data_IF_368138369020
#
_entry.id   IF_368138369020
#
_cell.length_a   1.000
_cell.length_b   1.000
_cell.length_c   1.000
_cell.angle_alpha   90.00
_cell.angle_beta   90.00
_cell.angle_gamma   90.00
#
_symmetry.space_group_name_H-M   'P 1'
#
loop_
_entity.id
_entity.type
_entity.pdbx_description
1 polymer ?
#
# COMPACT_ATOMS: atom_id res chain seq x y z
N UNK A 1 35.65 -2.72 -12.59
CA UNK A 1 34.86 -3.85 -12.05
C UNK A 1 34.18 -3.42 -10.87
N UNK A 2 33.10 -2.10 -11.37
CA UNK A 2 31.24 -2.24 -10.49
C UNK A 2 31.21 -3.20 -9.32
N UNK A 3 31.77 -3.28 -8.12
CA UNK A 3 31.22 -4.20 -7.07
C UNK A 3 29.51 -3.70 -6.63
N UNK A 4 28.70 -4.11 -7.78
CA UNK A 4 27.25 -4.66 -7.97
C UNK A 4 26.94 -5.37 -6.42
N UNK A 5 26.43 -4.40 -5.71
CA UNK A 5 25.66 -5.07 -4.18
C UNK A 5 24.91 -6.10 -4.79
N UNK A 6 24.75 -7.46 -4.86
CA UNK A 6 24.31 -8.34 -5.27
C UNK A 6 23.57 -9.41 -4.01
N UNK A 7 22.18 -9.46 -3.21
CA UNK A 7 22.05 -10.57 -2.33
C UNK A 7 21.48 -12.01 -2.93
N UNK A 8 21.45 -13.03 -1.87
CA UNK A 8 20.65 -14.11 -2.23
C UNK A 8 18.95 -14.20 -1.70
N UNK A 9 18.09 -14.47 -2.28
CA UNK A 9 17.10 -14.78 -1.76
C UNK A 9 16.57 -16.13 -1.90
N UNK A 10 15.37 -16.41 -1.03
CA UNK A 10 14.76 -17.77 -0.96
C UNK A 10 13.97 -18.12 -1.95
N UNK A 11 13.40 -18.92 -2.48
CA UNK A 11 12.31 -19.04 -3.24
C UNK A 11 12.60 -18.52 -5.05
N UNK A 12 13.55 -18.14 -5.11
CA UNK A 12 14.57 -17.81 -6.34
C UNK A 12 15.00 -19.43 -7.17
N UNK A 13 15.19 -19.02 -8.55
CA UNK A 13 15.38 -21.01 -9.35
C UNK A 13 16.96 -21.16 -8.64
N UNK A 14 16.86 -22.41 -7.84
CA UNK A 14 18.09 -22.39 -6.99
C UNK A 14 18.81 -22.41 -5.62
N UNK A 15 17.19 -21.73 -5.06
CA UNK A 15 17.89 -21.21 -3.76
C UNK A 15 17.03 -22.19 -3.22
N UNK A 16 16.84 -22.31 -1.48
CA UNK A 16 15.79 -22.99 -0.61
C UNK A 16 14.12 -22.58 -0.84
N UNK A 17 13.53 -23.72 -1.67
CA UNK A 17 11.89 -23.72 -2.13
C UNK A 17 11.08 -23.25 -0.95
N UNK A 18 10.59 -22.28 -0.60
CA UNK A 18 9.31 -21.75 -0.42
C UNK A 18 7.99 -22.61 -0.50
N UNK A 19 7.45 -24.33 0.28
CA UNK A 19 6.57 -24.62 -0.35
C UNK A 19 5.24 -23.98 -0.03
N UNK A 20 4.30 -23.77 -0.77
CA UNK A 20 2.79 -23.77 -0.07
C UNK A 20 2.20 -24.87 0.18
N UNK A 21 1.64 -24.63 1.79
CA UNK A 21 0.97 -26.17 2.37
C UNK A 21 0.06 -26.64 1.65
N UNK A 22 0.36 -27.72 1.20
CA UNK A 22 -0.47 -28.72 0.19
C UNK A 22 -1.56 -28.49 1.12
N UNK A 23 -2.61 -28.21 0.50
CA UNK A 23 -3.91 -28.09 1.09
C UNK A 23 -4.26 -29.75 0.72
N UNK A 24 -4.18 -30.43 2.45
CA UNK A 24 -5.33 -31.71 2.29
C UNK A 24 -5.96 -31.53 1.77
N UNK A 25 -6.57 -32.29 1.22
CA UNK A 25 -8.45 -32.19 0.65
C UNK A 25 -8.95 -32.91 1.57
N UNK A 26 -9.94 -31.95 2.24
CA UNK A 26 -10.79 -33.15 3.21
C UNK A 26 -11.68 -34.28 2.62
N UNK A 27 -11.41 -35.43 3.40
CA UNK A 27 -11.88 -36.31 3.06
C UNK A 27 -13.72 -36.42 3.49
N UNK A 28 -14.38 -36.55 2.94
CA UNK A 28 -15.80 -36.86 3.20
C UNK A 28 -16.15 -37.73 4.06
N UNK A 29 -16.28 -37.12 5.64
CA UNK A 29 -16.97 -38.59 6.32
C UNK A 29 -17.90 -39.17 6.14
N UNK A 30 -18.82 -39.05 4.97
CA UNK A 30 -20.11 -39.58 4.98
C UNK A 30 -19.63 -40.79 4.05
N UNK A 31 -18.71 -40.46 2.62
CA UNK A 31 -18.43 -40.84 2.08
C UNK A 31 -17.04 -41.55 1.16
N UNK A 32 -15.35 -41.18 2.43
CA UNK A 32 -14.78 -41.50 2.59
C UNK A 32 -14.18 -41.29 1.19
N UNK A 33 -14.68 -40.71 0.40
CA UNK A 33 -14.22 -39.86 -0.77
C UNK A 33 -13.16 -38.43 -0.68
N UNK A 34 -12.82 -38.32 -1.37
CA UNK A 34 -12.16 -36.48 -1.48
C UNK A 34 -13.53 -35.25 -1.91
N UNK A 35 -13.93 -35.21 -0.99
CA UNK A 35 -14.90 -34.01 -1.42
C UNK A 35 -14.46 -33.14 -2.54
N UNK A 36 -15.32 -33.03 -3.64
CA UNK A 36 -15.22 -32.70 -4.85
C UNK A 36 -14.29 -31.30 -5.03
N UNK A 37 -12.98 -31.06 -5.18
CA UNK A 37 -12.42 -30.01 -5.30
C UNK A 37 -12.80 -29.25 -6.08
N UNK A 38 -13.02 -27.53 -5.88
CA UNK A 38 -12.83 -26.49 -6.77
C UNK A 38 -12.31 -27.00 -8.14
N UNK A 39 -12.29 -26.59 -9.32
CA UNK A 39 -11.38 -27.11 -10.18
C UNK A 39 -10.30 -26.31 -9.66
N UNK A 40 -9.10 -26.82 -10.03
CA UNK A 40 -7.71 -26.70 -9.34
C UNK A 40 -7.25 -25.18 -10.68
N UNK A 41 -7.54 -24.33 -10.04
CA UNK A 41 -7.40 -22.79 -10.53
C UNK A 41 -5.68 -23.05 -11.12
N UNK A 42 -5.55 -22.85 -12.85
CA UNK A 42 -4.14 -23.35 -13.24
C UNK A 42 -2.77 -22.29 -12.31
N UNK A 43 -2.06 -22.89 -11.77
CA UNK A 43 -1.50 -21.53 -11.22
C UNK A 43 -0.46 -20.79 -12.52
N UNK A 44 -0.76 -19.63 -12.41
CA UNK A 44 0.21 -19.10 -13.62
C UNK A 44 1.33 -18.52 -13.14
N UNK A 45 2.55 -20.05 -13.86
CA UNK A 45 3.61 -19.79 -13.43
C UNK A 45 4.67 -19.00 -14.81
N UNK A 46 3.80 -17.98 -15.22
CA UNK A 46 4.39 -17.16 -16.48
C UNK A 46 4.84 -16.30 -15.81
N UNK A 47 3.94 -15.70 -14.79
CA UNK A 47 4.22 -14.14 -14.27
C UNK A 47 4.88 -13.86 -13.19
N UNK A 48 5.73 -13.38 -13.31
CA UNK A 48 7.01 -13.03 -11.83
C UNK A 48 6.71 -12.36 -10.72
N UNK A 49 7.14 -12.36 -10.00
CA UNK A 49 6.78 -11.82 -8.76
C UNK A 49 8.33 -10.74 -8.19
N UNK A 50 8.68 -9.46 -8.56
CA UNK A 50 9.38 -8.71 -7.97
C UNK A 50 9.04 -7.87 -7.04
N UNK A 51 9.55 -8.48 -5.76
CA UNK A 51 9.45 -7.51 -4.70
C UNK A 51 10.51 -6.33 -4.58
N UNK A 52 9.97 -5.25 -4.49
CA UNK A 52 10.43 -3.87 -4.48
C UNK A 52 10.42 -3.28 -3.43
N UNK A 53 12.06 -2.46 -2.50
CA UNK A 53 11.23 -1.93 -1.00
C UNK A 53 12.12 -0.82 -1.62
N UNK A 54 11.91 0.01 -1.37
CA UNK A 54 12.38 1.38 -1.27
C UNK A 54 12.88 2.09 0.04
N UNK A 55 14.48 3.00 -0.01
CA UNK A 55 14.53 2.90 1.50
C UNK A 55 15.48 4.09 1.47
N UNK A 56 15.56 4.37 2.56
CA UNK A 56 15.95 6.17 3.04
C UNK A 56 17.53 6.50 3.19
N UNK A 57 18.39 5.58 2.58
CA UNK A 57 19.70 5.95 2.42
C UNK A 57 19.68 7.09 1.07
N UNK A 58 20.45 8.09 2.11
CA UNK A 58 20.49 9.62 0.95
C UNK A 58 21.79 10.06 1.28
N UNK A 59 22.75 8.97 1.18
CA UNK A 59 24.15 9.33 1.68
C UNK A 59 24.86 10.00 -0.21
N UNK A 60 23.88 9.94 -1.15
CA UNK A 60 24.03 11.08 -1.93
C UNK A 60 23.77 12.25 -2.47
N UNK A 61 22.88 12.48 -1.63
CA UNK A 61 21.95 13.85 -1.65
C UNK A 61 22.83 15.14 -0.90
N UNK A 62 22.75 16.11 -1.82
CA UNK A 62 23.65 17.62 -1.11
C UNK A 62 22.24 17.74 -0.27
N UNK A 63 23.37 18.30 0.89
CA UNK A 63 23.08 19.01 2.10
C UNK A 63 22.42 20.25 1.68
N UNK A 64 23.00 20.84 0.50
CA UNK A 64 22.06 22.15 0.42
C UNK A 64 21.13 22.17 -0.52
N UNK A 65 20.65 21.35 -1.32
CA UNK A 65 19.79 21.17 -2.08
C UNK A 65 18.28 21.44 -1.39
N UNK A 66 17.41 21.96 -2.33
CA UNK A 66 15.76 22.66 -1.70
C UNK A 66 15.03 21.56 -1.53
N UNK A 67 15.54 20.29 -1.91
CA UNK A 67 14.68 19.05 -1.43
C UNK A 67 15.10 18.02 -0.33
N UNK A 68 16.28 18.83 0.53
CA UNK A 68 17.25 17.98 1.66
C UNK A 68 15.94 17.67 2.85
N UNK A 69 15.62 18.88 2.65
CA UNK A 69 14.52 18.43 4.06
C UNK A 69 13.38 17.20 4.12
N UNK A 70 13.13 16.77 2.37
CA UNK A 70 12.38 15.42 2.13
C UNK A 70 13.51 14.25 2.55
N UNK A 71 14.37 14.22 2.72
CA UNK A 71 15.53 13.44 3.16
C UNK A 71 15.60 12.65 4.44
N UNK A 72 15.56 14.00 5.01
CA UNK A 72 15.50 13.62 6.49
C UNK A 72 17.07 13.51 6.99
N UNK A 73 17.80 13.98 8.29
CA UNK A 73 18.52 13.64 8.86
C UNK A 73 18.70 12.58 9.44
N UNK A 74 18.99 11.05 8.85
CA UNK A 74 18.82 9.78 9.61
C UNK A 74 20.20 8.98 10.19
N UNK A 75 21.16 9.81 10.05
CA UNK A 75 22.72 9.56 11.04
C UNK A 75 22.47 8.80 11.91
N UNK A 76 22.54 7.66 12.12
CA UNK A 76 22.85 6.61 12.99
C UNK A 76 21.39 5.27 13.38
N UNK A 77 20.23 6.07 12.81
CA UNK A 77 19.26 5.39 13.26
C UNK A 77 18.72 4.40 11.99
N UNK A 78 19.85 3.39 11.70
CA UNK A 78 19.14 2.72 10.63
C UNK A 78 18.87 2.90 9.58
N UNK A 79 18.77 2.06 8.05
CA UNK A 79 17.95 2.45 6.88
C UNK A 79 16.66 1.34 7.47
N UNK A 80 15.51 1.89 6.78
CA UNK A 80 14.12 1.79 6.77
C UNK A 80 13.50 1.66 5.70
N UNK A 81 12.80 0.21 5.35
CA UNK A 81 12.25 0.45 4.35
C UNK A 81 10.80 0.86 4.33
N UNK A 82 10.63 2.13 3.83
CA UNK A 82 9.36 2.71 3.67
C UNK A 82 8.06 2.62 2.49
N UNK A 83 8.70 2.03 1.67
CA UNK A 83 7.99 1.90 0.62
C UNK A 83 8.48 0.03 0.07
N UNK A 84 7.44 -0.76 0.72
CA UNK A 84 7.19 -1.83 0.34
C UNK A 84 6.43 -2.70 -0.92
N UNK A 85 6.36 -3.00 -1.80
CA UNK A 85 5.99 -3.34 -3.14
C UNK A 85 5.98 -4.35 -3.93
N UNK A 86 5.07 -5.03 -4.18
CA UNK A 86 5.21 -6.31 -5.46
C UNK A 86 4.59 -5.66 -6.49
N UNK A 87 5.84 -5.67 -7.90
CA UNK A 87 5.27 -5.80 -8.89
C UNK A 87 5.13 -6.41 -9.58
N UNK A 88 4.08 -7.11 -10.25
CA UNK A 88 3.86 -8.91 -10.78
C UNK A 88 3.71 -8.55 -12.49
N UNK A 89 4.85 -9.42 -13.20
CA UNK A 89 4.78 -8.87 -14.51
C UNK A 89 4.58 -10.27 -15.66
N UNK A 90 3.42 -9.99 -16.28
CA UNK A 90 3.49 -11.65 -16.91
C UNK A 90 3.98 -11.14 -18.83
N UNK A 91 4.77 -11.20 -19.21
CA UNK A 91 5.32 -11.62 -20.74
C UNK A 91 4.80 -11.83 -21.39
N UNK A 92 3.89 -13.03 -20.99
CA UNK A 92 3.35 -13.54 -21.91
C UNK A 92 2.20 -12.76 -22.72
N UNK A 93 1.26 -12.35 -21.88
CA UNK A 93 0.43 -11.24 -21.71
C UNK A 93 0.38 -10.21 -21.90
N UNK A 94 1.86 -9.81 -21.51
CA UNK A 94 2.19 -8.07 -21.56
C UNK A 94 1.25 -7.38 -20.50
N UNK A 95 1.07 -8.18 -19.11
CA UNK A 95 0.31 -7.48 -17.89
C UNK A 95 0.60 -6.88 -17.02
N UNK A 96 0.87 -6.30 -16.45
CA UNK A 96 1.76 -5.78 -15.19
C UNK A 96 0.43 -5.33 -13.77
N UNK A 97 0.79 -5.79 -12.39
CA UNK A 97 -0.19 -5.30 -11.48
C UNK A 97 1.33 -4.83 -10.25
N UNK A 98 0.79 -3.78 -9.41
CA UNK A 98 1.38 -3.56 -8.07
C UNK A 98 0.45 -4.15 -6.75
N UNK A 99 0.59 -4.46 -5.90
CA UNK A 99 0.28 -4.38 -4.77
C UNK A 99 1.46 -4.24 -3.64
N UNK A 100 1.23 -2.84 -3.06
CA UNK A 100 1.95 -2.43 -1.94
C UNK A 100 0.98 -2.60 -0.62
N UNK A 101 1.95 -2.99 0.29
CA UNK A 101 2.00 -3.28 1.79
C UNK A 101 2.06 -1.79 2.83
N UNK A 102 1.41 -1.65 2.90
CA UNK A 102 1.77 0.07 4.16
C UNK A 102 2.23 -0.43 5.19
N UNK A 103 3.75 0.23 5.55
CA UNK A 103 4.96 -0.46 6.22
C UNK A 103 4.24 -0.79 7.62
N UNK A 104 3.18 0.33 8.55
CA UNK A 104 2.76 -0.46 9.47
C UNK A 104 2.02 -1.35 10.06
N UNK A 105 1.24 -2.57 8.64
CA UNK A 105 1.16 -3.42 8.50
C UNK A 105 1.60 -4.28 10.04
N UNK A 106 0.74 -4.67 10.38
CA UNK A 106 0.65 -5.46 12.01
C UNK A 106 0.67 -7.36 11.83
N UNK A 107 1.90 -8.09 11.88
CA UNK A 107 2.12 -8.98 10.93
C UNK A 107 2.75 -10.01 11.93
N UNK A 108 3.03 -11.36 11.65
CA UNK A 108 3.59 -12.26 11.98
C UNK A 108 5.09 -11.89 11.30
N UNK A 109 6.17 -12.10 12.01
CA UNK A 109 7.82 -11.65 11.01
C UNK A 109 9.00 -12.67 11.50
N UNK A 110 9.02 -12.98 10.16
CA UNK A 110 10.25 -14.17 9.87
C UNK A 110 9.94 -15.50 10.04
N UNK A 111 8.46 -15.69 9.92
CA UNK A 111 8.39 -17.23 10.18
C UNK A 111 8.33 -17.32 12.24
N UNK A 112 8.34 -16.07 13.20
CA UNK A 112 7.89 -16.51 14.70
C UNK A 112 6.63 -16.23 14.93
N UNK A 113 6.59 -16.38 15.70
CA UNK A 113 5.16 -16.50 16.57
C UNK A 113 5.17 -14.76 17.16
N UNK A 114 5.99 -14.38 17.31
CA UNK A 114 5.65 -12.44 17.11
C UNK A 114 5.28 -11.69 16.23
N UNK A 115 4.77 -10.77 16.69
CA UNK A 115 3.95 -9.77 15.67
C UNK A 115 4.75 -8.63 15.69
N UNK A 116 4.91 -7.95 14.48
CA UNK A 116 5.63 -6.74 14.14
C UNK A 116 5.00 -5.77 13.29
N UNK A 117 5.81 -4.88 13.13
CA UNK A 117 5.30 -3.67 11.82
C UNK A 117 5.76 -4.43 10.72
N UNK A 118 5.31 -4.79 9.66
CA UNK A 118 6.06 -5.24 8.40
C UNK A 118 7.50 -4.92 7.96
N UNK A 119 7.78 -3.61 8.28
CA UNK A 119 9.11 -3.42 7.59
C UNK A 119 9.74 -2.97 8.76
N UNK A 120 10.04 -3.71 10.00
CA UNK A 120 10.94 -4.68 10.81
C UNK A 120 11.42 -5.38 10.19
N UNK A 121 10.80 -6.05 9.59
CA UNK A 121 11.69 -7.52 9.02
C UNK A 121 12.75 -6.92 7.49
N UNK A 122 12.53 -5.99 7.48
CA UNK A 122 13.51 -5.39 6.49
C UNK A 122 14.78 -5.54 7.02
N UNK A 123 16.00 -6.02 6.51
CA UNK A 123 17.61 -6.13 6.26
C UNK A 123 17.97 -5.62 4.98
N UNK A 124 18.44 -4.69 4.69
CA UNK A 124 19.29 -4.27 3.29
C UNK A 124 20.05 -5.53 2.78
N UNK A 125 21.01 -6.08 4.12
CA UNK A 125 21.70 -7.00 3.03
C UNK A 125 21.43 -8.54 2.90
N UNK A 126 19.92 -8.59 3.68
CA UNK A 126 19.36 -10.10 3.69
C UNK A 126 17.65 -9.55 3.60
N UNK A 127 17.46 -9.55 2.63
CA UNK A 127 16.10 -9.79 2.28
C UNK A 127 15.10 -10.64 2.70
N UNK A 128 15.46 -11.97 2.91
CA UNK A 128 15.10 -13.27 3.18
C UNK A 128 13.74 -12.95 4.58
N UNK A 129 14.26 -12.17 5.84
CA UNK A 129 13.08 -12.13 6.77
C UNK A 129 11.86 -11.27 6.09
N UNK A 130 12.26 -10.52 5.17
CA UNK A 130 11.24 -9.74 4.69
C UNK A 130 10.37 -10.87 3.77
N UNK A 131 10.89 -11.50 2.81
CA UNK A 131 10.02 -12.37 2.12
C UNK A 131 9.55 -13.54 2.84
N UNK A 132 10.01 -14.33 3.94
CA UNK A 132 9.67 -15.55 4.66
C UNK A 132 7.92 -14.38 5.10
N UNK A 133 8.35 -13.06 5.89
CA UNK A 133 7.09 -12.29 6.54
C UNK A 133 6.13 -11.89 5.22
N UNK A 134 6.50 -11.93 3.74
CA UNK A 134 5.38 -12.16 3.03
C UNK A 134 4.64 -13.13 2.57
N UNK A 135 5.69 -14.28 3.13
CA UNK A 135 4.80 -15.93 2.22
C UNK A 135 4.41 -16.18 3.40
N UNK A 136 4.53 -15.88 4.69
CA UNK A 136 3.88 -16.88 5.80
C UNK A 136 2.16 -16.00 6.27
N UNK A 137 2.47 -14.32 6.14
CA UNK A 137 1.02 -13.65 6.14
C UNK A 137 0.22 -13.67 5.06
N UNK A 138 0.94 -13.75 3.75
CA UNK A 138 0.27 -13.51 2.31
C UNK A 138 0.07 -14.63 1.63
N UNK A 139 0.86 -15.62 1.40
CA UNK A 139 1.05 -16.46 0.81
C UNK A 139 1.62 -16.27 -0.57
N UNK A 140 2.33 -15.20 -0.96
CA UNK A 140 2.66 -15.24 -1.91
C UNK A 140 4.49 -15.21 -2.04
N UNK A 141 4.94 -16.02 -3.23
CA UNK A 141 6.22 -16.45 -3.50
C UNK A 141 6.77 -15.09 -4.12
N UNK A 142 8.02 -14.93 -3.75
CA UNK A 142 9.03 -13.97 -4.52
C UNK A 142 9.96 -14.70 -5.41
N UNK A 143 9.72 -14.34 -6.76
CA UNK A 143 10.61 -14.73 -7.99
C UNK A 143 12.01 -13.57 -7.74
N UNK A 144 12.35 -12.59 -7.97
CA UNK A 144 12.93 -10.99 -8.13
C UNK A 144 13.53 -10.47 -6.47
N UNK A 145 14.09 -9.81 -6.01
CA UNK A 145 14.29 -8.79 -5.63
C UNK A 145 15.24 -7.43 -5.82
N UNK A 146 14.72 -5.89 -5.43
CA UNK A 146 15.36 -5.18 -6.11
C UNK A 146 14.98 -4.20 -4.66
N UNK A 147 15.84 -3.84 -4.28
CA UNK A 147 15.67 -2.38 -3.92
C UNK A 147 16.88 -1.39 -3.95
N UNK A 148 15.59 -0.09 -4.20
CA UNK A 148 15.99 1.56 -4.34
C UNK A 148 15.64 2.05 -3.35
N UNK A 149 17.02 2.64 -3.23
CA UNK A 149 17.43 3.52 -2.03
C UNK A 149 17.14 4.99 -2.61
N UNK A 150 17.30 5.99 -2.19
CA UNK A 150 17.25 7.66 -2.69
C UNK A 150 17.80 8.05 -3.53
N UNK A 151 19.22 7.54 -3.77
CA UNK A 151 20.15 7.65 -4.86
C UNK A 151 20.01 7.08 -5.73
N UNK A 152 19.32 5.43 -5.86
CA UNK A 152 19.16 4.78 -7.10
C UNK A 152 17.97 5.73 -7.69
N UNK A 153 17.06 6.00 -7.01
CA UNK A 153 15.83 6.78 -7.34
C UNK A 153 16.13 7.61 -8.19
N UNK A 154 16.54 8.34 -7.69
CA UNK A 154 17.29 9.58 -8.39
C UNK A 154 17.75 9.66 -9.64
N UNK A 155 18.82 8.83 -9.80
CA UNK A 155 19.65 8.38 -10.91
C UNK A 155 18.79 7.89 -12.11
N UNK A 156 17.91 6.92 -11.56
CA UNK A 156 16.89 5.96 -12.36
C UNK A 156 15.87 7.06 -13.23
N UNK A 157 15.55 8.06 -12.24
CA UNK A 157 14.32 9.37 -13.21
C UNK A 157 14.86 10.18 -13.83
N UNK A 158 16.30 10.42 -13.62
CA UNK A 158 17.05 11.42 -14.03
C UNK A 158 17.79 10.66 -15.88
N UNK A 159 18.27 9.05 -15.45
CA UNK A 159 18.31 8.41 -16.08
C UNK A 159 17.38 8.42 -17.45
N UNK A 160 15.89 7.85 -17.28
CA UNK A 160 14.79 8.29 -18.18
C UNK A 160 14.36 9.68 -18.73
N UNK A 161 15.27 10.37 -18.11
CA UNK A 161 14.57 12.32 -18.56
C UNK A 161 13.65 12.77 -18.19
N UNK A 162 13.56 12.32 -16.65
CA UNK A 162 12.08 12.92 -16.12
C UNK A 162 10.96 12.15 -16.13
N UNK A 163 9.70 12.44 -15.15
CA UNK A 163 8.65 11.80 -15.43
C UNK A 163 7.83 12.62 -14.93
N UNK A 164 6.85 13.01 -15.74
CA UNK A 164 5.78 14.02 -16.17
C UNK A 164 4.73 13.00 -15.41
N UNK A 165 3.94 14.31 -14.85
CA UNK A 165 2.68 13.94 -13.98
C UNK A 165 1.81 15.51 -14.26
N UNK A 166 0.42 14.94 -14.48
CA UNK A 166 -0.23 16.12 -14.65
C UNK A 166 -0.81 16.58 -13.77
N UNK A 167 -1.40 18.05 -13.34
CA UNK A 167 -1.72 18.37 -12.19
C UNK A 167 -3.06 18.75 -12.71
N UNK A 168 -4.22 18.54 -11.91
CA UNK A 168 -5.20 19.86 -11.93
C UNK A 168 -5.46 20.97 -11.62
N UNK A 169 -4.64 20.96 -10.33
CA UNK A 169 -4.53 22.44 -9.56
C UNK A 169 -3.29 22.31 -9.19
N UNK A 170 -2.62 23.52 -8.47
CA UNK A 170 -1.18 23.57 -7.95
C UNK A 170 -1.03 22.41 -6.43
N UNK A 171 -0.13 21.83 -6.60
CA UNK A 171 -0.13 21.28 -5.33
C UNK A 171 1.24 21.52 -4.23
N UNK A 172 1.16 21.24 -3.08
CA UNK A 172 2.40 21.63 -1.91
C UNK A 172 2.68 20.63 -0.59
N UNK A 173 4.09 20.48 -0.71
CA UNK A 173 4.15 19.37 0.71
C UNK A 173 5.32 20.19 1.00
N UNK A 174 4.68 21.20 2.43
CA UNK A 174 6.29 21.25 2.80
C UNK A 174 7.07 20.79 3.39
N UNK A 175 6.74 19.63 3.94
CA UNK A 175 7.17 18.72 4.84
C UNK A 175 8.55 18.35 3.69
N UNK A 176 8.41 18.01 2.77
CA UNK A 176 9.01 17.78 1.35
C UNK A 176 9.10 19.04 0.58
N UNK A 177 9.46 20.12 0.47
CA UNK A 177 9.89 21.44 -0.18
C UNK A 177 8.95 21.04 -1.50
N UNK A 178 8.26 20.40 -1.48
CA UNK A 178 7.47 20.11 -2.81
C UNK A 178 6.51 21.16 -2.85
N UNK A 179 6.55 22.00 -4.17
CA UNK A 179 5.64 23.59 -4.65
C UNK A 179 5.59 23.02 -6.55
N UNK A 180 4.14 22.33 -6.56
CA UNK A 180 4.00 22.89 -8.08
C UNK A 180 3.11 23.90 -7.87
N UNK A 181 3.59 25.10 -8.89
CA UNK A 181 2.26 26.57 -8.81
C UNK A 181 1.43 26.87 -9.63
N UNK A 182 1.49 25.80 -10.78
CA UNK A 182 1.03 26.06 -11.96
C UNK A 182 -0.02 24.33 -12.41
N UNK A 183 -1.32 24.24 -12.41
CA UNK A 183 -2.05 23.31 -13.15
C UNK A 183 -1.37 23.04 -14.92
N UNK A 184 -1.38 22.21 -14.72
CA UNK A 184 -0.61 21.28 -16.63
C UNK A 184 0.27 19.97 -15.68
N UNK A 185 1.29 20.01 -17.09
CA UNK A 185 1.84 18.84 -16.90
C UNK A 185 3.22 19.40 -16.42
N UNK A 186 3.95 18.83 -15.46
CA UNK A 186 4.96 18.81 -14.88
C UNK A 186 6.09 17.49 -15.11
N UNK A 187 7.42 18.08 -15.26
CA UNK A 187 8.51 16.97 -15.40
C UNK A 187 9.21 16.96 -14.47
N UNK A 188 9.29 15.76 -13.23
CA UNK A 188 10.03 15.86 -12.16
C UNK A 188 11.43 15.20 -12.43
N UNK A 189 12.41 15.77 -12.47
CA UNK A 189 13.57 15.57 -12.12
C UNK A 189 14.11 14.42 -11.34
N UNK A 190 15.07 13.84 -10.43
CA UNK A 190 15.25 12.66 -9.36
C UNK A 190 14.90 13.48 -7.90
N UNK A 191 15.20 14.54 -7.44
CA UNK A 191 14.82 15.21 -6.36
C UNK A 191 13.80 15.39 -5.89
N UNK A 192 13.05 16.20 -6.89
CA UNK A 192 11.99 16.74 -7.10
C UNK A 192 10.84 15.52 -7.04
N UNK A 193 10.98 14.34 -8.07
CA UNK A 193 10.29 13.55 -8.11
C UNK A 193 10.64 12.67 -6.81
N UNK A 194 11.28 12.61 -5.94
CA UNK A 194 11.37 11.89 -4.74
C UNK A 194 10.35 12.83 -3.49
N UNK A 195 10.99 13.92 -3.79
CA UNK A 195 10.04 14.95 -2.71
C UNK A 195 8.61 14.50 -2.96
N UNK A 196 7.95 14.44 -4.13
CA UNK A 196 6.52 14.33 -4.48
C UNK A 196 6.34 12.61 -4.16
N UNK A 197 6.66 11.20 -4.75
CA UNK A 197 6.49 10.50 -3.79
C UNK A 197 7.02 10.18 -2.27
N UNK A 198 7.39 11.45 -1.47
CA UNK A 198 7.80 10.83 0.28
C UNK A 198 6.22 11.66 0.63
N UNK A 199 5.59 12.56 0.05
CA UNK A 199 4.87 13.54 0.20
C UNK A 199 3.61 12.67 1.14
N UNK A 200 3.14 13.46 2.20
CA UNK A 200 2.49 12.87 3.29
C UNK A 200 1.37 13.41 4.15
N UNK A 201 1.85 15.08 3.79
CA UNK A 201 0.73 16.18 3.57
C UNK A 201 1.14 16.76 2.56
N UNK A 202 0.19 15.97 1.46
CA UNK A 202 0.02 16.67 0.23
C UNK A 202 -1.06 17.70 0.10
N UNK A 203 -1.19 18.65 -0.19
CA UNK A 203 -1.95 20.10 -0.16
C UNK A 203 -1.86 20.02 -1.63
N UNK A 204 -3.68 20.06 -2.17
CA UNK A 204 -4.36 20.69 -3.80
C UNK A 204 -4.51 22.21 -3.33
N UNK A 205 -4.36 22.87 -4.20
CA UNK A 205 -5.15 24.41 -4.17
C UNK A 205 -6.75 23.67 -4.57
N UNK A 206 -8.07 24.36 -3.81
CA UNK A 206 -8.94 24.44 -4.35
C UNK A 206 -9.28 25.96 -4.46
N UNK A 207 -9.68 26.14 -6.00
CA UNK A 207 -10.17 27.48 -6.38
C UNK A 207 -11.61 27.59 -6.42
N UNK A 208 -12.68 26.85 -5.67
CA UNK A 208 -13.79 27.24 -5.33
C UNK A 208 -13.89 27.67 -3.88
N UNK A 209 -13.16 27.04 -2.97
CA UNK A 209 -13.27 27.53 -1.44
C UNK A 209 -11.96 28.34 -1.39
N UNK A 210 -10.89 28.79 -2.05
CA UNK A 210 -9.69 29.56 -2.31
C UNK A 210 -8.89 29.12 -1.32
N UNK A 211 -8.70 27.78 -0.46
CA UNK A 211 -8.13 27.28 0.53
C UNK A 211 -7.21 25.72 -0.20
N UNK A 212 -6.13 25.74 0.70
CA UNK A 212 -5.35 24.35 0.55
C UNK A 212 -6.16 23.23 1.03
N UNK A 213 -6.05 21.93 0.41
CA UNK A 213 -6.82 21.45 1.21
C UNK A 213 -5.75 20.15 1.23
N UNK A 214 -5.73 19.58 2.51
CA UNK A 214 -4.99 18.60 2.42
C UNK A 214 -5.14 16.95 1.99
N UNK A 215 -4.53 15.98 1.26
CA UNK A 215 -5.41 14.94 1.09
C UNK A 215 -5.71 13.54 2.37
N UNK A 216 -7.01 13.76 2.50
CA UNK A 216 -7.04 12.95 3.98
C UNK A 216 -6.95 11.36 3.14
N UNK A 217 -6.39 10.92 2.75
CA UNK A 217 -5.91 9.69 2.78
C UNK A 217 -4.15 9.59 3.27
N UNK A 218 -3.95 10.59 3.33
CA UNK A 218 -2.28 10.39 3.85
C UNK A 218 -1.56 9.40 3.97
N UNK A 219 -1.32 8.45 4.68
CA UNK A 219 0.22 7.40 4.11
C UNK A 219 -0.48 6.74 2.67
N UNK A 220 -2.17 6.55 2.57
CA UNK A 220 -2.45 5.59 1.76
C UNK A 220 -2.28 6.50 0.48
N UNK A 221 -2.54 7.82 0.24
CA UNK A 221 -2.46 8.64 -0.91
C UNK A 221 -1.13 8.78 -1.02
N UNK A 222 0.00 8.44 -0.46
CA UNK A 222 1.08 8.58 -0.49
C UNK A 222 1.83 7.34 -1.41
N UNK A 223 1.17 6.07 -1.13
CA UNK A 223 1.02 4.71 -2.20
C UNK A 223 0.73 4.75 -3.12
N UNK A 224 -0.51 5.62 -3.32
CA UNK A 224 -1.02 5.78 -4.29
C UNK A 224 -0.03 6.27 -5.51
N UNK A 225 0.09 7.56 -4.86
CA UNK A 225 1.47 8.23 -5.75
C UNK A 225 2.61 7.57 -6.11
N UNK A 226 2.97 7.00 -5.29
CA UNK A 226 4.35 5.88 -5.85
C UNK A 226 4.13 5.16 -6.80
N UNK A 227 2.35 4.68 -6.80
CA UNK A 227 2.46 3.18 -7.92
C UNK A 227 2.49 4.17 -9.06
N UNK A 228 1.78 5.56 -8.85
CA UNK A 228 1.66 6.35 -10.36
C UNK A 228 2.62 6.45 -11.01
N UNK A 229 3.70 7.01 -10.17
CA UNK A 229 4.59 7.30 -10.40
C UNK A 229 5.58 6.85 -11.06
N UNK A 230 5.92 5.04 -10.35
CA UNK A 230 6.41 3.75 -10.93
C UNK A 230 5.54 3.77 -12.83
N UNK A 231 4.69 3.58 -12.11
CA UNK A 231 3.82 3.42 -13.97
C UNK A 231 4.20 4.33 -14.60
N UNK A 232 4.39 5.78 -14.57
CA UNK A 232 4.79 6.65 -15.54
C UNK A 232 6.31 6.55 -15.73
N UNK A 233 7.07 6.06 -14.43
CA UNK A 233 8.60 6.15 -14.92
C UNK A 233 8.82 4.70 -15.63
N UNK A 234 8.03 3.17 -15.96
CA UNK A 234 7.79 2.55 -16.13
C UNK A 234 7.78 2.95 -18.36
N UNK A 235 6.85 3.50 -17.89
CA UNK A 235 6.25 3.75 -19.75
C UNK A 235 7.28 4.68 -20.17
N UNK A 236 7.95 5.75 -19.40
CA UNK A 236 9.06 6.38 -19.93
C UNK A 236 10.05 5.82 -20.58
N UNK A 237 10.24 4.78 -19.66
CA UNK A 237 11.72 4.13 -19.82
C UNK A 237 11.18 3.20 -21.25
N UNK A 238 10.75 2.57 -21.74
CA UNK A 238 9.68 1.84 -22.55
C UNK A 238 9.26 3.02 -23.75
N UNK A 239 9.03 4.20 -23.89
CA UNK A 239 9.07 4.94 -24.76
C UNK A 239 10.79 5.28 -25.11
N UNK A 240 11.57 6.10 -24.40
CA UNK A 240 13.04 6.22 -24.35
C UNK A 240 13.20 4.90 -25.32
N UNK A 241 13.35 3.67 -24.88
CA UNK A 241 13.92 2.62 -25.31
C UNK A 241 13.05 2.43 -27.04
N UNK A 242 11.84 2.45 -26.83
CA UNK A 242 11.11 2.21 -28.32
C UNK A 242 12.13 1.24 -29.33
N UNK A 243 11.97 0.33 -28.82
CA UNK A 243 12.64 -1.10 -29.32
C UNK A 243 13.87 -0.88 -29.61
N UNK A 244 14.60 -0.13 -29.53
CA UNK A 244 16.44 -0.01 -29.34
C UNK A 244 16.63 -0.59 -28.17
N UNK A 245 17.34 -1.84 -28.61
CA UNK A 245 18.01 -2.98 -27.16
C UNK A 245 19.12 -1.80 -26.76
N UNK A 246 19.82 -1.14 -27.90
CA UNK A 246 21.00 -0.45 -26.91
C UNK A 246 20.39 0.70 -25.80
N UNK A 247 19.72 1.47 -26.52
CA UNK A 247 19.01 2.45 -25.54
C UNK A 247 18.63 1.28 -24.22
N UNK A 248 17.86 0.73 -24.10
CA UNK A 248 17.28 -0.25 -23.39
C UNK A 248 18.46 -0.81 -22.16
N UNK A 249 19.64 -1.33 -22.93
CA UNK A 249 20.71 -1.44 -22.06
C UNK A 249 21.44 -0.54 -21.49
N UNK A 250 21.74 0.84 -22.11
CA UNK A 250 21.77 1.78 -21.26
C UNK A 250 21.65 2.64 -20.27
N UNK A 251 19.98 2.46 -20.43
CA UNK A 251 19.10 2.62 -19.11
C UNK A 251 19.16 1.53 -18.08
N UNK A 252 19.21 0.58 -18.28
CA UNK A 252 19.61 -0.25 -17.40
C UNK A 252 21.01 -0.53 -16.86
N UNK A 253 21.58 -0.67 -17.45
CA UNK A 253 23.13 -0.32 -16.99
C UNK A 253 23.38 0.80 -16.14
N UNK A 254 22.20 2.50 -16.34
CA UNK A 254 22.85 3.18 -15.36
C UNK A 254 22.03 2.96 -14.37
N UNK A 255 20.82 2.61 -14.00
CA UNK A 255 19.78 2.13 -13.26
C UNK A 255 20.74 0.88 -12.30
N UNK A 256 21.27 -0.09 -12.60
CA UNK A 256 21.90 -1.04 -11.67
C UNK A 256 23.17 -0.56 -11.01
N UNK A 257 23.96 0.57 -11.33
CA UNK A 257 25.30 1.01 -10.68
C UNK A 257 24.34 1.14 -9.24
N UNK A 258 23.25 2.21 -8.84
CA UNK A 258 22.53 2.09 -7.65
C UNK A 258 21.72 1.51 -6.70
N UNK A 259 20.96 0.01 -7.72
CA UNK A 259 20.58 -0.49 -6.92
C UNK A 259 20.68 -1.90 -6.13
N UNK A 260 20.32 -2.77 -5.11
CA UNK A 260 20.76 -4.22 -5.16
C UNK A 260 19.57 -4.93 -6.00
N UNK A 261 19.88 -6.23 -6.01
CA UNK A 261 19.14 -7.20 -6.82
C UNK A 261 19.84 -8.25 -6.45
N UNK A 262 19.22 -9.14 -6.62
CA UNK A 262 19.21 -10.99 -6.70
C UNK A 262 20.36 -11.29 -7.05
N UNK A 263 20.61 -12.35 -7.27
CA UNK A 263 21.64 -12.64 -7.62
C UNK A 263 21.50 -13.37 -9.36
N UNK A 264 20.26 -13.66 -9.01
CA UNK A 264 19.34 -14.14 -10.59
C UNK A 264 18.97 -13.55 -11.36
N UNK A 265 19.03 -11.73 -11.01
CA UNK A 265 18.25 -10.68 -11.43
C UNK A 265 19.61 -10.23 -12.39
N UNK A 266 19.38 -10.67 -13.62
CA UNK A 266 21.19 -10.36 -14.06
C UNK A 266 20.57 -9.14 -15.12
N UNK A 267 21.61 -8.88 -15.68
CA UNK A 267 21.69 -7.42 -16.55
C UNK A 267 20.90 -7.93 -17.99
N UNK A 268 21.04 -9.44 -18.51
CA UNK A 268 20.23 -10.15 -19.37
C UNK A 268 19.23 -10.65 -19.22
N UNK A 269 18.59 -10.69 -18.16
CA UNK A 269 17.31 -11.08 -17.91
C UNK A 269 16.55 -9.79 -17.81
N UNK A 270 17.15 -8.86 -17.31
CA UNK A 270 16.18 -7.44 -17.26
C UNK A 270 16.03 -6.79 -18.33
N UNK A 271 17.37 -7.68 -19.65
CA UNK A 271 17.31 -7.14 -20.97
C UNK A 271 15.92 -7.88 -21.42
N UNK A 272 16.26 -9.07 -21.54
CA UNK A 272 15.09 -10.19 -21.81
C UNK A 272 13.80 -9.95 -21.77
N UNK A 273 13.64 -9.43 -20.23
CA UNK A 273 12.37 -8.81 -19.44
C UNK A 273 11.88 -7.81 -20.10
N UNK A 274 12.86 -6.72 -20.40
CA UNK A 274 12.49 -5.51 -20.95
C UNK A 274 12.09 -5.46 -22.50
N UNK A 275 12.58 -6.67 -23.56
CA UNK A 275 12.52 -6.92 -24.40
C UNK A 275 10.62 -7.43 -24.47
N UNK A 276 10.35 -8.38 -23.80
CA UNK A 276 9.45 -9.14 -23.42
C UNK A 276 7.97 -7.89 -23.06
N UNK A 277 8.75 -7.51 -22.10
CA UNK A 277 7.53 -6.51 -21.82
C UNK A 277 7.37 -5.21 -22.65
N UNK A 278 8.05 -4.90 -24.23
CA UNK A 278 7.97 -3.79 -24.61
C UNK A 278 6.84 -3.19 -25.55
N UNK A 279 6.06 -4.24 -25.34
CA UNK A 279 4.18 -3.90 -25.54
C UNK A 279 3.63 -3.03 -24.53
N UNK A 280 3.77 -3.48 -23.19
CA UNK A 280 3.29 -3.27 -22.24
C UNK A 280 2.63 -1.44 -22.66
N UNK A 281 1.00 -1.64 -22.29
CA UNK A 281 0.45 -0.32 -21.78
C UNK A 281 0.28 -0.18 -20.23
N UNK A 282 0.57 0.60 -19.83
CA UNK A 282 0.84 1.15 -18.20
C UNK A 282 0.07 1.52 -18.06
N UNK A 283 -1.16 2.19 -18.98
CA UNK A 283 -2.86 2.58 -18.69
C UNK A 283 -3.08 1.14 -17.70
N UNK A 284 -3.34 0.20 -18.41
CA UNK A 284 -3.86 -1.15 -17.90
C UNK A 284 -3.54 -1.37 -16.62
N UNK A 285 -2.02 -1.04 -16.43
CA UNK A 285 -1.58 -1.56 -14.71
C UNK A 285 -2.27 -1.53 -13.81
N UNK A 286 -3.22 -2.64 -12.97
CA UNK A 286 -3.59 -2.54 -11.77
C UNK A 286 -2.36 -2.26 -10.35
N UNK A 287 -3.38 -1.61 -9.45
CA UNK A 287 -2.55 -0.85 -8.77
C UNK A 287 -3.61 -1.38 -7.25
N UNK A 288 -2.60 -1.49 -6.28
CA UNK A 288 -3.54 -2.25 -5.15
C UNK A 288 -2.26 -2.13 -4.27
N UNK A 289 -3.24 -2.11 -2.58
CA UNK A 289 -3.15 -1.93 -1.69
C UNK A 289 -3.59 -2.78 -0.52
N UNK A 290 -2.45 -3.97 0.20
CA UNK A 290 -3.08 -4.51 1.47
C UNK A 290 -3.99 -3.56 2.26
N UNK A 291 -5.46 -4.02 2.21
CA UNK A 291 -6.02 -3.34 2.93
C UNK A 291 -5.78 -3.30 4.60
N UNK A 292 -6.56 -2.93 5.80
CA UNK A 292 -5.85 -2.81 6.75
C UNK A 292 -6.61 -2.05 7.81
N UNK A 293 -6.90 -2.23 8.79
CA UNK A 293 -7.70 -1.12 9.80
C UNK A 293 -6.89 -0.69 10.99
N UNK A 294 -6.71 0.84 11.17
CA UNK A 294 -6.08 1.26 12.02
C UNK A 294 -5.82 0.40 13.49
N UNK A 295 -4.72 0.32 14.66
CA UNK A 295 -5.10 -0.24 15.95
C UNK A 295 -4.08 0.03 16.41
N UNK A 296 -4.21 0.51 17.89
CA UNK A 296 -3.29 0.65 18.91
C UNK A 296 -2.90 -1.01 19.46
N UNK A 297 -1.54 -1.12 19.45
CA UNK A 297 -1.08 -2.11 20.17
C UNK A 297 0.10 -1.20 21.27
N UNK A 298 -0.43 -0.81 22.48
CA UNK A 298 0.33 -0.72 23.37
C UNK A 298 1.00 1.13 22.84
N UNK A 299 1.63 1.62 22.78
CA UNK A 299 2.11 2.90 22.11
C UNK A 299 1.90 3.07 20.85
N UNK A 300 1.61 1.74 19.76
CA UNK A 300 2.38 2.16 18.54
C UNK A 300 1.16 1.87 17.77
N UNK A 301 1.14 3.24 16.99
CA UNK A 301 -0.40 2.68 16.13
C UNK A 301 0.53 1.84 14.84
N UNK A 302 -0.41 0.73 14.70
CA UNK A 302 -0.20 0.05 13.14
C UNK A 302 -1.74 -0.17 12.73
N UNK A 303 -1.43 -0.97 11.61
CA UNK A 303 -2.34 -1.57 10.94
C UNK A 303 -2.46 -3.09 10.74
N UNK A 304 -3.70 -3.39 11.04
CA UNK A 304 -3.84 -4.48 11.20
C UNK A 304 -4.69 -5.40 9.63
N UNK A 305 -3.92 -6.06 8.93
CA UNK A 305 -4.57 -6.78 7.78
C UNK A 305 -5.55 -7.22 7.74
N UNK A 306 -6.84 -6.82 6.96
CA UNK A 306 -8.09 -7.33 6.11
C UNK A 306 -7.97 -8.25 5.20
N UNK A 307 -7.51 -9.84 5.57
CA UNK A 307 -7.25 -10.46 4.30
C UNK A 307 -8.41 -11.01 3.93
N UNK A 308 -9.62 -10.78 4.66
CA UNK A 308 -11.00 -11.68 4.84
C UNK A 308 -11.70 -11.73 3.59
N UNK A 309 -11.96 -10.24 3.15
CA UNK A 309 -12.47 -9.60 2.06
C UNK A 309 -13.07 -10.33 1.04
N UNK A 310 -13.74 -10.48 0.13
CA UNK A 310 -13.87 -11.12 -1.14
C UNK A 310 -12.76 -10.46 -2.03
N UNK A 311 -12.88 -9.32 -2.19
CA UNK A 311 -11.86 -8.64 -2.81
C UNK A 311 -10.34 -8.55 -2.88
N UNK A 312 -10.47 -8.52 -1.45
CA UNK A 312 -8.53 -8.84 -0.84
C UNK A 312 -8.11 -10.06 -1.33
N UNK A 313 -9.12 -11.13 -0.80
CA UNK A 313 -8.82 -12.62 -1.59
C UNK A 313 -8.71 -12.74 -2.97
N UNK A 314 -9.13 -12.10 -3.77
CA UNK A 314 -9.36 -12.27 -5.40
C UNK A 314 -8.27 -11.66 -5.78
N UNK A 315 -7.47 -10.30 -5.02
CA UNK A 315 -6.32 -9.49 -5.54
C UNK A 315 -5.10 -10.39 -4.96
N UNK A 316 -5.24 -10.71 -4.00
CA UNK A 316 -3.95 -11.76 -3.64
C UNK A 316 -3.89 -13.15 -4.17
N UNK A 317 -5.09 -13.22 -4.40
CA UNK A 317 -5.22 -14.73 -5.81
C UNK A 317 -4.22 -14.78 -7.09
N UNK A 318 -4.27 -12.90 -6.98
CA UNK A 318 -3.60 -12.95 -8.62
C UNK A 318 -2.07 -13.07 -8.36
N UNK A 319 -1.65 -12.25 -6.90
CA UNK A 319 -0.25 -12.27 -6.46
C UNK A 319 0.53 -13.49 -6.18
N UNK A 320 -0.44 -14.45 -5.64
CA UNK A 320 -0.27 -15.85 -5.61
C UNK A 320 -0.40 -17.28 -6.24
N UNK A 321 -0.78 -16.08 -8.16
CA UNK A 321 -0.49 -17.18 -9.12
C UNK A 321 -1.67 -18.43 -9.25
N UNK A 322 -2.77 -17.79 -8.15
CA UNK A 322 -3.46 -18.55 -8.13
C UNK A 322 -4.92 -17.93 -9.22
N UNK A 323 -4.66 -16.85 -9.62
CA UNK A 323 -5.65 -16.33 -10.62
C UNK A 323 -4.51 -15.56 -11.86
N UNK A 324 -5.24 -15.51 -12.95
CA UNK A 324 -4.62 -14.92 -14.01
C UNK A 324 -4.40 -13.48 -14.11
N UNK A 325 -3.22 -12.68 -13.82
CA UNK A 325 -2.62 -11.37 -13.87
C UNK A 325 -3.76 -10.44 -14.95
N UNK A 326 -3.85 -11.15 -16.06
CA UNK A 326 -4.79 -10.61 -17.04
C UNK A 326 -6.62 -10.09 -16.81
N UNK A 327 -6.88 -11.06 -15.57
CA UNK A 327 -8.23 -11.27 -15.00
C UNK A 327 -8.00 -10.45 -13.89
N UNK A 328 -7.24 -9.61 -13.65
CA UNK A 328 -7.03 -9.11 -12.11
C UNK A 328 -8.31 -8.12 -11.98
N UNK A 329 -9.01 -8.19 -10.60
CA UNK A 329 -10.00 -7.21 -10.50
C UNK A 329 -9.78 -5.96 -10.31
N UNK A 330 -10.35 -5.14 -10.36
CA UNK A 330 -10.69 -3.58 -9.36
C UNK A 330 -10.28 -3.81 -7.56
N UNK A 331 -9.45 -3.12 -7.65
CA UNK A 331 -9.33 -2.92 -5.64
C UNK A 331 -10.97 -1.99 -5.17
N UNK A 332 -11.97 -2.50 -4.52
CA UNK A 332 -12.57 -2.45 -3.90
C UNK A 332 -12.39 -2.43 -2.55
N UNK A 333 -12.67 -0.85 -2.44
CA UNK A 333 -12.24 -0.94 0.07
C UNK A 333 -13.82 -1.15 0.45
N UNK A 334 -13.94 -1.99 0.98
CA UNK A 334 -15.41 -2.62 1.38
C UNK A 334 -15.25 -1.37 2.95
N UNK A 335 -16.50 -0.76 3.22
CA UNK A 335 -17.01 0.16 3.81
C UNK A 335 -16.48 -0.92 5.62
N UNK A 336 -16.42 -0.52 6.17
CA UNK A 336 -16.76 -1.20 8.01
C UNK A 336 -17.46 -0.60 8.74
N UNK A 337 -18.93 -1.15 8.81
CA UNK A 337 -19.76 -0.72 9.46
C UNK A 337 -19.34 -1.32 11.05
N UNK A 338 -18.75 -0.46 11.94
CA UNK A 338 -18.57 -0.91 13.20
C UNK A 338 -20.33 -0.44 14.36
N UNK A 339 -20.89 -1.63 14.53
CA UNK A 339 -22.12 -1.70 15.51
C UNK A 339 -21.26 -0.55 16.87
N UNK A 340 -21.21 0.42 17.01
CA UNK A 340 -20.73 0.64 19.08
C UNK A 340 -22.10 0.37 19.60
N UNK A 341 -21.62 -0.82 20.36
CA UNK A 341 -22.88 -1.35 21.50
C UNK A 341 -23.57 0.15 22.09
N UNK A 342 -24.79 0.32 22.44
CA UNK A 342 -25.22 1.25 23.05
C UNK A 342 -24.59 1.50 24.77
N UNK A 343 -24.14 2.45 24.69
CA UNK A 343 -23.60 3.11 26.02
C UNK A 343 -24.65 3.21 27.04
N UNK A 344 -24.80 2.21 27.91
CA UNK A 344 -26.22 2.25 28.69
C UNK A 344 -25.89 3.38 29.63
N UNK A 345 -26.07 4.73 29.89
CA UNK A 345 -25.96 6.03 30.64
C UNK A 345 -27.13 5.36 31.88
N UNK A 346 -26.57 5.29 32.94
CA UNK A 346 -27.75 4.93 34.11
C UNK A 346 -27.82 6.71 34.46
N UNK A 347 -29.00 7.57 33.90
CA UNK A 347 -29.42 8.74 34.82
C UNK A 347 -29.43 8.37 36.57
N UNK A 348 -28.63 9.00 37.30
CA UNK A 348 -28.57 8.90 38.67
C UNK A 348 -29.95 9.63 38.97
N UNK A 349 -31.17 9.04 39.46
CA UNK A 349 -31.90 9.68 40.08
C UNK A 349 -31.61 10.66 41.41
N UNK A 350 -31.60 12.07 41.40
CA UNK A 350 -31.32 12.80 42.77
C UNK A 350 -32.80 12.51 43.53
N UNK A 351 -32.91 11.85 44.47
CA UNK A 351 -33.69 11.49 45.34
C UNK A 351 -33.64 13.51 45.94
N UNK A 352 -34.93 14.38 45.63
CA UNK A 352 -34.90 15.62 46.48
C UNK A 352 -35.87 15.05 47.61
N UNK A 353 -35.16 15.76 49.03
CA UNK A 353 -36.16 15.39 50.10
C UNK A 353 -36.78 16.38 50.27
N UNK A 354 -38.10 16.46 50.61
CA UNK A 354 -39.03 17.57 50.64
C UNK A 354 -39.04 18.17 52.43
N UNK A 355 -38.43 18.92 52.48
CA UNK A 355 -38.92 19.72 53.71
C UNK A 355 -39.94 20.09 54.06
N UNK A 356 -40.45 19.36 55.22
CA UNK A 356 -41.36 19.66 55.96
C UNK A 356 -41.99 21.29 56.56
N UNK A 357 -43.21 21.72 55.81
CA UNK A 357 -43.94 22.52 56.66
C UNK A 357 -45.45 22.10 56.68
N UNK A 358 -45.68 22.38 58.15
CA UNK A 358 -47.19 21.88 58.82
C UNK A 358 -48.16 22.63 59.10
N UNK A 359 -49.12 21.98 58.46
CA UNK A 359 -50.88 22.60 58.42
C UNK A 359 -51.58 22.32 57.87
N UNK A 360 -52.56 21.48 58.73
CA UNK A 360 -53.86 21.18 58.37
C UNK A 360 -55.14 20.59 57.08
N UNK A 361 -55.09 19.52 57.45
CA UNK A 361 -56.91 18.64 57.49
C UNK A 361 -57.62 19.50 56.12
N UNK A 362 -57.86 18.26 55.62
CA UNK A 362 -59.46 17.41 55.21
C UNK A 362 -59.79 17.05 54.26
N UNK A 363 -60.59 16.24 53.97
CA UNK A 363 -60.22 14.60 53.21
C UNK A 363 -60.80 14.32 52.18
N UNK A 364 -60.83 13.19 51.55
CA UNK A 364 -60.04 12.13 50.69
C UNK A 364 -61.04 12.12 49.20
N UNK A 365 -60.54 12.11 47.55
CA UNK A 365 -61.35 11.60 46.88
C UNK A 365 -60.05 11.18 46.20
N UNK A 366 -60.70 9.43 46.66
CA UNK A 366 -59.86 8.54 45.63
C UNK A 366 -59.67 8.72 43.84
N UNK A 367 -58.63 8.87 43.27
CA UNK A 367 -58.75 8.45 41.43
C UNK A 367 -57.74 7.53 41.75
N UNK A 368 -57.08 6.29 41.35
CA UNK A 368 -56.31 5.62 41.17
C UNK A 368 -55.50 6.56 39.90
N UNK A 369 -54.21 6.07 39.55
CA UNK A 369 -53.36 6.56 38.87
C UNK A 369 -53.49 5.36 37.60
N UNK A 370 -53.52 6.51 36.57
CA UNK A 370 -53.82 5.59 35.44
C UNK A 370 -52.02 5.21 34.84
N UNK A 371 -51.15 4.12 34.95
CA UNK A 371 -50.31 3.76 34.26
C UNK A 371 -49.79 4.48 33.22
N UNK A 372 -48.80 5.71 32.83
CA UNK A 372 -48.46 6.12 32.11
C UNK A 372 -46.95 5.08 31.09
N UNK A 373 -47.42 4.44 30.05
CA UNK A 373 -46.44 3.52 29.45
C UNK A 373 -46.17 4.43 28.66
N UNK A 374 -44.30 4.48 29.65
CA UNK A 374 -43.31 5.43 28.63
C UNK A 374 -42.70 4.23 27.32
N UNK A 375 -43.38 5.13 26.39
CA UNK A 375 -42.22 3.78 25.38
C UNK A 375 -41.00 4.34 25.49
N UNK A 376 -40.30 3.35 25.25
CA UNK A 376 -38.71 3.66 25.46
C UNK A 376 -38.29 3.74 23.69
N UNK A 377 -38.43 4.85 22.96
CA UNK A 377 -37.89 4.67 21.33
C UNK A 377 -35.95 4.64 21.81
N UNK A 378 -35.65 3.26 21.65
CA UNK A 378 -34.55 3.48 21.44
C UNK A 378 -33.83 4.07 19.86
N UNK A 379 -33.12 5.23 20.45
CA UNK A 379 -33.08 6.10 19.07
C UNK A 379 -31.48 5.52 18.81
N UNK A 380 -31.22 4.26 17.64
CA UNK A 380 -29.71 3.78 17.59
C UNK A 380 -29.28 5.05 16.87
N UNK A 381 -28.40 6.19 17.24
CA UNK A 381 -27.67 7.02 16.55
C UNK A 381 -26.40 6.28 16.18
N UNK A 382 -26.73 5.42 15.17
CA UNK A 382 -25.43 5.42 13.69
C UNK A 382 -24.42 6.77 13.73
N UNK A 383 -23.61 6.68 14.47
CA UNK A 383 -22.45 7.22 14.30
C UNK A 383 -21.81 7.06 13.00
N UNK A 384 -21.85 7.86 12.28
CA UNK A 384 -21.43 7.45 10.97
C UNK A 384 -19.71 7.25 11.60
N UNK A 385 -19.49 6.36 11.54
CA UNK A 385 -17.35 5.63 11.16
C UNK A 385 -17.26 6.34 10.11
N UNK A 386 -16.09 6.96 10.04
CA UNK A 386 -15.46 7.68 9.43
C UNK A 386 -15.60 6.58 7.92
N UNK A 387 -16.31 7.04 6.90
CA UNK A 387 -16.22 5.92 5.87
C UNK A 387 -14.88 6.70 4.97
N UNK A 388 -14.10 5.70 5.07
CA UNK A 388 -12.65 6.87 4.31
C UNK A 388 -13.18 6.26 2.68
N UNK A 389 -14.06 6.86 1.93
CA UNK A 389 -14.72 7.11 0.90
C UNK A 389 -14.13 7.42 -0.18
N UNK A 390 -12.39 7.47 -0.14
CA UNK A 390 -11.29 7.77 -1.02
C UNK A 390 -9.73 7.14 -0.05
N UNK A 391 -9.97 5.85 -0.20
CA UNK A 391 -8.65 5.36 0.24
C UNK A 391 -7.60 5.54 -0.46
N UNK A 392 -7.42 5.72 -1.98
CA UNK A 392 -6.43 6.13 -2.91
C UNK A 392 -5.88 7.49 -2.50
N UNK A 393 -6.46 8.31 -2.07
CA UNK A 393 -5.70 9.34 -2.30
C UNK A 393 -6.52 10.81 -3.28
N UNK A 394 -5.30 11.65 -3.42
CA UNK A 394 -5.44 12.82 -4.74
C UNK A 394 -4.66 11.86 -5.66
N UNK A 395 -4.84 11.58 -6.86
CA UNK A 395 -4.48 10.92 -7.83
C UNK A 395 -4.12 11.96 -8.87
N UNK A 396 -3.06 12.24 -9.74
CA UNK A 396 -2.92 13.07 -11.23
C UNK A 396 -4.30 12.27 -12.12
N UNK A 397 -4.49 13.25 -13.04
CA UNK A 397 -5.33 12.55 -13.99
C UNK A 397 -4.57 11.80 -14.97
N UNK A 398 -5.09 10.87 -15.54
CA UNK A 398 -5.21 10.06 -16.63
C UNK A 398 -4.64 10.97 -17.97
N UNK A 399 -4.00 11.93 -18.03
CA UNK A 399 -3.72 12.55 -19.42
C UNK A 399 -3.23 11.90 -20.36
N UNK A 400 -3.04 11.79 -21.32
CA UNK A 400 -2.55 11.55 -22.48
C UNK A 400 -1.68 12.30 -23.22
N UNK A 401 -1.87 13.33 -22.88
CA UNK A 401 -1.05 14.66 -23.39
C UNK A 401 0.39 14.56 -22.30
N UNK A 402 0.37 14.59 -21.19
CA UNK A 402 1.01 14.21 -20.40
C UNK A 402 2.08 12.84 -20.35
N UNK A 403 2.49 12.71 -21.15
CA UNK A 403 3.46 11.03 -21.35
C UNK A 403 4.45 11.24 -21.69
#
# INVERSE_FOLDING_TARGET
>A
ANDRKVVSILGAQGGPKLTLPTTTTPIDPATGQPSVTEPAIPVDLTAKNFLITGTDNGACIDPDSPYAAAFGNRNGLGERADTLMILRLDPKTNAAAVLSFPRDLWVRINGKKTQGRINSAFNRDDPNPLIVTIFDNFGILIDHYVNIDFCAFKEIVDAVGGVRVPFATPVKDKNTNLLIEQAGCHTFDGEEGLAYVRSRHFRYYDAKTKKWIEDPAADRGRISRQQDFLRRAIQKALDKSAGNPTIAKDLIDAALQYVILDANLTPGKLLELASAMKNLDTSTMKTYQVEGTGKMVGELSVIEPRLKTDNMKAVLAVFQGRARLLDAPEQIFELVTTTVAPTTTIATATTVQPSTVVGQAAPPTTKAPRATTTTSTTSTTLVPVYVESNSVGILPTNDPACR
#
